data_IF_669452917818
#
_entry.id   IF_669452917818
#
_cell.length_a   1.000
_cell.length_b   1.000
_cell.length_c   1.000
_cell.angle_alpha   90.00
_cell.angle_beta   90.00
_cell.angle_gamma   90.00
#
_symmetry.space_group_name_H-M   'P 1'
#
loop_
_entity.id
_entity.type
_entity.pdbx_description
1 polymer ?
#
# COMPACT_ATOMS: atom_id res chain seq x y z
N UNK A 1 -6.32 8.57 -12.68
CA UNK A 1 -5.50 9.54 -13.28
C UNK A 1 -4.50 9.19 -13.97
N UNK A 2 -4.01 9.87 -14.88
CA UNK A 2 -2.26 9.13 -15.49
C UNK A 2 -1.50 10.68 -14.82
N UNK A 3 -0.79 10.19 -13.95
CA UNK A 3 0.28 10.78 -13.38
C UNK A 3 1.30 10.75 -14.72
N UNK A 4 1.84 12.31 -15.49
CA UNK A 4 3.12 12.52 -15.67
C UNK A 4 4.73 12.28 -14.93
N UNK A 5 5.15 11.71 -16.11
CA UNK A 5 6.57 10.76 -15.84
C UNK A 5 8.02 11.80 -15.50
N UNK A 6 8.60 12.82 -15.01
CA UNK A 6 9.37 13.30 -15.72
C UNK A 6 10.87 12.55 -15.92
N UNK A 7 11.64 12.18 -16.97
CA UNK A 7 12.11 11.33 -17.55
C UNK A 7 13.89 12.17 -17.88
N UNK A 8 14.50 11.69 -16.85
CA UNK A 8 16.00 12.28 -17.37
C UNK A 8 16.73 10.87 -18.05
N UNK A 9 17.49 11.01 -19.16
CA UNK A 9 17.92 9.86 -19.70
C UNK A 9 19.37 10.01 -19.37
N UNK A 10 20.07 8.63 -18.74
CA UNK A 10 21.42 9.21 -18.99
C UNK A 10 22.33 7.51 -19.14
N UNK A 11 22.70 7.40 -20.09
CA UNK A 11 23.33 5.88 -20.73
C UNK A 11 24.70 5.86 -20.07
N UNK A 12 25.03 5.18 -19.02
CA UNK A 12 25.74 4.88 -18.60
C UNK A 12 26.10 3.50 -18.54
N UNK A 13 27.34 3.11 -18.72
CA UNK A 13 27.81 1.83 -19.49
C UNK A 13 28.36 1.32 -17.65
N UNK A 14 27.69 0.40 -16.86
CA UNK A 14 28.35 0.24 -15.87
C UNK A 14 27.82 -1.42 -15.16
N UNK A 15 29.48 -2.10 -14.90
CA UNK A 15 29.12 -3.37 -14.25
C UNK A 15 28.48 -3.35 -13.40
N UNK A 16 27.43 -4.15 -13.60
CA UNK A 16 26.18 -4.43 -12.40
C UNK A 16 26.40 -6.19 -11.93
N UNK A 17 27.14 -6.07 -10.63
CA UNK A 17 27.14 -7.32 -10.14
C UNK A 17 25.87 -8.42 -9.98
N UNK A 18 26.45 -9.82 -10.87
CA UNK A 18 25.20 -10.47 -10.98
C UNK A 18 25.07 -11.18 -9.80
N UNK A 19 25.04 -10.94 -8.38
CA UNK A 19 24.13 -10.97 -7.42
C UNK A 19 22.83 -11.20 -7.01
N UNK A 20 21.90 -10.09 -8.02
CA UNK A 20 20.70 -9.97 -7.96
C UNK A 20 19.63 -10.99 -8.67
N UNK A 21 20.02 -12.02 -9.82
CA UNK A 21 19.78 -12.08 -11.08
C UNK A 21 18.86 -13.43 -11.21
N UNK A 22 19.10 -14.41 -9.76
CA UNK A 22 18.29 -15.74 -8.79
C UNK A 22 17.17 -15.48 -8.66
N UNK A 23 16.67 -14.59 -8.93
CA UNK A 23 15.20 -14.71 -7.73
C UNK A 23 13.79 -14.77 -9.09
N UNK A 24 14.00 -14.70 -10.31
CA UNK A 24 12.80 -14.31 -10.75
C UNK A 24 13.18 -14.82 -12.08
N UNK A 25 13.84 -15.78 -12.66
CA UNK A 25 14.21 -16.65 -14.01
C UNK A 25 13.03 -17.92 -14.12
N UNK A 26 11.87 -17.90 -13.68
CA UNK A 26 10.88 -18.97 -13.53
C UNK A 26 9.36 -18.96 -14.37
N UNK A 27 9.15 -17.94 -14.76
CA UNK A 27 7.88 -18.24 -15.51
C UNK A 27 7.69 -17.39 -16.93
N UNK A 28 8.87 -17.15 -17.67
CA UNK A 28 8.80 -16.69 -18.42
C UNK A 28 8.61 -18.06 -19.90
N UNK A 29 8.48 -17.13 -21.27
CA UNK A 29 8.20 -18.34 -22.32
C UNK A 29 9.89 -18.20 -22.88
N UNK A 30 10.13 -19.42 -23.29
CA UNK A 30 11.93 -19.98 -23.91
C UNK A 30 11.59 -18.62 -25.21
N UNK A 31 12.53 -17.80 -24.90
CA UNK A 31 12.89 -17.00 -26.03
C UNK A 31 12.63 -15.38 -26.14
N UNK A 32 11.72 -14.82 -25.40
CA UNK A 32 10.77 -13.64 -25.26
C UNK A 32 11.58 -13.20 -24.25
N UNK A 33 11.73 -11.48 -24.60
CA UNK A 33 11.77 -10.21 -23.78
C UNK A 33 11.51 -10.57 -22.31
N UNK A 34 12.39 -9.75 -21.71
CA UNK A 34 11.88 -9.82 -20.11
C UNK A 34 12.16 -8.54 -19.61
N UNK A 35 11.17 -8.53 -18.18
CA UNK A 35 11.49 -7.25 -17.08
C UNK A 35 12.01 -7.20 -16.55
N UNK A 36 12.63 -6.81 -15.57
CA UNK A 36 13.01 -6.48 -14.16
C UNK A 36 13.39 -5.18 -13.56
N UNK A 37 12.33 -5.31 -12.27
CA UNK A 37 12.48 -3.44 -11.81
C UNK A 37 12.94 -3.46 -10.00
N UNK A 38 13.94 -2.71 -10.18
CA UNK A 38 15.08 -2.74 -9.03
C UNK A 38 14.71 -1.76 -8.50
N UNK A 39 14.02 -1.11 -7.28
CA UNK A 39 13.91 -0.18 -6.44
C UNK A 39 15.25 0.18 -5.99
N UNK A 40 15.40 1.82 -5.80
CA UNK A 40 16.69 2.17 -4.86
C UNK A 40 16.70 2.04 -3.55
N UNK A 41 15.59 1.53 -2.81
CA UNK A 41 15.53 1.47 -1.10
C UNK A 41 14.62 0.43 -0.70
N UNK A 42 14.94 -0.14 -0.19
CA UNK A 42 14.73 -1.37 0.50
C UNK A 42 12.94 -0.80 1.41
N UNK A 43 12.61 0.16 1.81
CA UNK A 43 11.83 0.28 2.41
C UNK A 43 11.37 2.24 1.71
N UNK A 44 9.66 1.87 1.50
CA UNK A 44 8.97 3.13 1.35
C UNK A 44 8.31 3.64 2.26
N UNK A 45 7.84 5.23 2.05
CA UNK A 45 6.56 5.87 2.67
C UNK A 45 5.92 6.30 1.69
N UNK A 46 4.74 6.06 2.51
CA UNK A 46 3.15 7.21 1.85
C UNK A 46 4.04 8.67 1.19
N UNK A 47 3.78 9.29 -0.06
CA UNK A 47 4.06 10.35 0.04
C UNK A 47 5.13 11.07 -0.31
N UNK A 48 6.05 9.75 -0.67
CA UNK A 48 7.79 9.96 -0.80
C UNK A 48 7.83 9.58 -2.30
N UNK A 49 8.71 10.52 -3.13
CA UNK A 49 9.39 9.60 -4.54
C UNK A 49 10.39 8.33 -4.16
N UNK A 50 10.01 7.59 -5.02
CA UNK A 50 10.97 6.66 -5.08
C UNK A 50 11.81 6.16 -6.97
N UNK A 51 13.25 6.19 -6.87
CA UNK A 51 14.00 5.92 -7.55
C UNK A 51 13.66 4.26 -8.20
N UNK A 52 13.41 4.25 -9.59
CA UNK A 52 13.65 2.61 -9.72
C UNK A 52 14.51 2.91 -11.24
N UNK A 53 14.58 1.60 -11.15
CA UNK A 53 15.51 1.56 -12.65
C UNK A 53 15.20 -0.09 -12.98
N UNK A 54 14.50 0.25 -14.42
CA UNK A 54 13.73 -1.31 -15.07
C UNK A 54 15.05 -1.39 -16.28
N UNK A 55 15.23 -2.98 -15.87
CA UNK A 55 15.86 -3.67 -16.64
C UNK A 55 15.15 -4.85 -17.68
N UNK A 56 15.46 -4.26 -19.02
CA UNK A 56 14.82 -5.02 -20.08
C UNK A 56 15.85 -5.27 -21.08
N UNK A 57 15.70 -7.11 -21.26
CA UNK A 57 16.34 -7.81 -22.07
C UNK A 57 15.79 -8.44 -23.23
N UNK A 58 16.51 -8.50 -24.32
CA UNK A 58 16.36 -9.02 -25.13
C UNK A 58 15.99 -10.66 -25.00
N UNK A 59 14.90 -10.94 -26.22
CA UNK A 59 15.38 -12.37 -25.89
C UNK A 59 16.00 -13.11 -26.95
N UNK A 60 15.64 -13.97 -27.78
CA UNK A 60 16.25 -15.11 -28.89
C UNK A 60 16.03 -14.03 -29.95
N UNK A 61 15.08 -13.47 -30.34
CA UNK A 61 14.98 -12.60 -31.66
C UNK A 61 14.70 -11.28 -30.90
N UNK A 62 14.65 -10.22 -31.92
CA UNK A 62 14.23 -8.98 -32.06
C UNK A 62 13.17 -8.54 -32.15
N UNK A 63 12.60 -7.80 -30.96
CA UNK A 63 11.20 -7.81 -30.60
C UNK A 63 10.61 -6.31 -30.43
N UNK A 64 9.93 -5.81 -30.59
CA UNK A 64 9.06 -4.59 -30.88
C UNK A 64 8.65 -4.41 -29.58
N UNK A 65 9.14 -3.57 -28.84
CA UNK A 65 8.19 -2.95 -26.86
C UNK A 65 7.22 -1.73 -27.62
N UNK A 66 6.40 -1.65 -27.09
CA UNK A 66 4.91 -0.70 -27.73
C UNK A 66 4.94 0.33 -26.34
N UNK A 67 5.24 -0.34 -25.27
CA UNK A 67 5.01 0.26 -23.58
C UNK A 67 5.54 -0.23 -22.96
N UNK A 68 6.00 0.43 -21.67
CA UNK A 68 6.24 -0.42 -20.24
C UNK A 68 5.49 0.15 -19.56
N UNK A 69 4.86 -0.45 -18.55
CA UNK A 69 4.22 -0.69 -18.01
C UNK A 69 4.29 -0.58 -16.95
N UNK A 70 4.18 0.26 -14.95
CA UNK A 70 4.58 -0.06 -14.23
C UNK A 70 2.88 -0.17 -13.02
N UNK A 71 2.21 -1.08 -12.24
CA UNK A 71 1.07 -0.81 -11.07
C UNK A 71 2.03 -0.97 -10.20
N UNK A 72 1.37 0.45 -8.92
CA UNK A 72 1.63 -0.19 -7.56
C UNK A 72 0.45 -0.91 -7.47
N UNK A 73 -0.13 -1.75 -6.97
CA UNK A 73 -1.13 -2.38 -6.37
C UNK A 73 -1.06 -2.50 -4.72
N UNK A 74 -1.88 -2.97 -4.23
CA UNK A 74 -2.26 -3.36 -2.63
C UNK A 74 -3.66 -4.10 -2.88
N UNK A 75 -4.10 -5.32 -1.47
CA UNK A 75 -4.93 -6.05 -1.52
C UNK A 75 -5.85 -5.79 -0.17
N UNK A 76 -6.84 -5.25 -0.36
CA UNK A 76 -7.41 -5.41 0.76
C UNK A 76 -8.69 -6.17 0.39
N UNK A 77 -9.55 -6.41 1.54
CA UNK A 77 -10.73 -7.56 2.00
C UNK A 77 -11.99 -6.55 1.51
N UNK A 78 -12.57 -7.72 0.92
CA UNK A 78 -13.84 -7.25 0.39
C UNK A 78 -15.39 -8.08 1.18
N UNK A 79 -15.97 -7.42 1.23
CA UNK A 79 -17.85 -8.03 1.61
C UNK A 79 -18.55 -8.17 0.55
N UNK A 80 -18.60 -9.31 0.06
CA UNK A 80 -19.57 -10.26 -0.94
C UNK A 80 -20.89 -11.09 -0.49
N UNK A 81 -21.68 -10.63 -1.04
CA UNK A 81 -23.25 -11.59 -0.71
C UNK A 81 -22.72 -13.07 -1.18
N UNK A 82 -22.72 -14.20 -0.37
CA UNK A 82 -22.92 -15.65 -0.57
C UNK A 82 -24.29 -16.44 -0.46
N UNK A 83 -24.60 -16.75 -0.97
CA UNK A 83 -25.93 -17.58 -0.89
C UNK A 83 -26.22 -18.90 -0.15
N UNK A 84 -24.87 -19.25 0.16
CA UNK A 84 -24.18 -20.71 1.10
C UNK A 84 -24.42 -19.92 2.26
N UNK A 85 -23.15 -18.82 2.50
CA UNK A 85 -22.91 -18.38 3.98
C UNK A 85 -24.51 -17.62 4.37
N UNK A 86 -25.32 -16.98 3.50
CA UNK A 86 -26.48 -17.01 3.98
C UNK A 86 -27.52 -18.27 4.95
N UNK A 87 -27.61 -19.17 4.19
CA UNK A 87 -27.57 -20.62 4.88
C UNK A 87 -27.12 -21.06 6.35
N UNK A 88 -26.20 -20.16 6.35
CA UNK A 88 -25.50 -20.59 7.60
C UNK A 88 -25.44 -19.57 8.81
N UNK A 89 -26.51 -18.55 8.17
CA UNK A 89 -26.64 -17.13 9.38
C UNK A 89 -25.41 -16.38 9.17
N UNK A 90 -24.48 -15.73 7.97
CA UNK A 90 -23.37 -15.31 8.08
C UNK A 90 -23.84 -14.71 5.97
N UNK A 91 -24.79 -13.97 5.26
CA UNK A 91 -25.22 -13.66 4.50
C UNK A 91 -23.78 -13.01 3.73
N UNK A 92 -22.71 -12.58 4.51
CA UNK A 92 -21.38 -12.25 3.86
C UNK A 92 -20.40 -12.96 4.06
N UNK A 93 -19.46 -12.55 2.58
CA UNK A 93 -17.88 -13.62 2.57
C UNK A 93 -16.98 -12.78 2.46
N UNK A 94 -15.73 -12.29 3.72
CA UNK A 94 -14.95 -11.59 2.81
C UNK A 94 -14.33 -12.20 2.37
N UNK A 95 -13.97 -11.46 1.15
CA UNK A 95 -12.82 -12.17 0.32
C UNK A 95 -11.50 -11.06 -0.58
N UNK A 96 -10.58 -11.21 -0.30
CA UNK A 96 -9.24 -10.65 -0.73
C UNK A 96 -9.67 -10.04 -2.28
N UNK A 97 -9.87 -9.23 -2.38
CA UNK A 97 -9.70 -8.16 -3.66
C UNK A 97 -8.11 -7.32 -4.03
N UNK A 98 -7.90 -7.19 -5.33
CA UNK A 98 -6.53 -6.23 -5.84
C UNK A 98 -6.76 -5.02 -6.36
N UNK A 99 -6.71 -3.89 -5.63
CA UNK A 99 -6.15 -2.42 -6.18
C UNK A 99 -5.36 -1.79 -6.74
N UNK A 100 -4.95 -1.32 -7.62
CA UNK A 100 -4.49 -0.47 -8.39
C UNK A 100 -4.01 1.42 -7.90
N UNK A 101 -3.47 1.38 -7.09
CA UNK A 101 -3.15 2.55 -6.38
C UNK A 101 -2.79 3.44 -7.42
N UNK A 102 -1.60 3.35 -8.21
CA UNK A 102 -1.07 4.01 -9.48
C UNK A 102 -0.59 3.02 -10.50
N UNK A 103 -0.72 4.02 -11.57
CA UNK A 103 -0.10 3.58 -12.98
C UNK A 103 0.42 4.23 -13.47
N UNK A 104 1.53 4.23 -13.81
CA UNK A 104 2.50 4.80 -14.62
C UNK A 104 2.91 3.91 -15.78
N UNK A 105 3.36 4.44 -17.41
CA UNK A 105 3.18 3.96 -18.38
C UNK A 105 4.47 4.96 -19.15
N UNK A 106 5.71 4.31 -19.82
CA UNK A 106 6.79 4.84 -20.32
C UNK A 106 6.15 5.00 -21.98
N UNK A 107 6.05 5.96 -22.72
CA UNK A 107 5.05 5.63 -23.87
C UNK A 107 6.26 5.50 -25.26
N UNK A 108 7.16 5.15 -25.01
CA UNK A 108 8.60 5.10 -25.92
C UNK A 108 8.32 3.76 -26.32
N UNK A 109 7.82 3.44 -27.86
CA UNK A 109 7.93 2.19 -28.69
C UNK A 109 9.93 2.07 -28.98
N UNK A 110 10.32 0.77 -29.07
CA UNK A 110 11.75 0.41 -29.20
C UNK A 110 11.92 -0.91 -29.31
N UNK A 111 12.99 -0.83 -30.10
CA UNK A 111 13.11 -2.54 -30.68
C UNK A 111 14.19 -2.87 -29.77
N UNK A 112 14.18 -3.84 -29.01
CA UNK A 112 14.94 -4.39 -28.03
C UNK A 112 15.27 -5.95 -29.16
N UNK A 113 17.24 -5.96 -29.53
CA UNK A 113 17.52 -6.88 -30.19
C UNK A 113 17.90 -8.26 -29.34
N UNK A 114 17.89 -9.26 -29.96
CA UNK A 114 18.18 -10.09 -29.35
C UNK A 114 19.67 -10.56 -28.30
N UNK A 115 19.43 -10.78 -27.06
CA UNK A 115 20.31 -10.60 -26.23
C UNK A 115 21.05 -9.50 -25.75
N UNK A 116 20.49 -8.07 -26.10
CA UNK A 116 20.69 -6.95 -25.63
C UNK A 116 19.76 -6.33 -24.38
N UNK A 117 20.69 -5.81 -23.53
CA UNK A 117 20.00 -5.14 -21.98
C UNK A 117 19.83 -4.02 -22.35
N UNK A 118 18.56 -3.08 -21.93
CA UNK A 118 18.61 -1.62 -21.63
C UNK A 118 17.35 -0.99 -20.22
N UNK A 119 18.43 -0.29 -19.88
CA UNK A 119 18.12 0.24 -18.22
C UNK A 119 17.33 1.58 -18.51
N UNK A 120 16.16 1.74 -18.09
CA UNK A 120 15.26 3.05 -17.98
C UNK A 120 15.29 3.66 -16.44
N UNK A 121 16.03 4.76 -15.95
CA UNK A 121 15.94 5.38 -14.66
C UNK A 121 14.85 6.36 -14.93
N UNK A 122 13.82 5.62 -13.66
CA UNK A 122 12.67 6.52 -13.68
C UNK A 122 12.35 6.69 -12.07
N UNK A 123 11.18 7.85 -11.56
CA UNK A 123 10.96 8.07 -10.34
C UNK A 123 9.97 7.79 -10.21
N UNK A 124 8.90 7.17 -9.13
CA UNK A 124 7.30 7.28 -8.90
C UNK A 124 6.92 7.98 -7.65
N UNK A 125 5.96 7.97 -7.65
CA UNK A 125 5.56 8.75 -6.49
C UNK A 125 4.75 8.38 -5.85
N UNK A 126 4.89 7.74 -4.80
CA UNK A 126 4.07 6.79 -3.56
C UNK A 126 2.70 7.62 -3.23
N UNK A 127 1.61 6.96 -3.49
CA UNK A 127 0.41 7.83 -3.18
C UNK A 127 0.18 7.81 -1.62
N UNK A 128 -0.15 9.00 -0.96
CA UNK A 128 -0.46 9.04 0.55
C UNK A 128 -1.25 8.31 1.17
N UNK A 129 -2.02 7.08 0.94
CA UNK A 129 -3.37 6.11 0.87
C UNK A 129 -2.72 4.98 0.64
N UNK A 130 -1.38 4.77 0.27
CA UNK A 130 -0.39 3.67 0.29
C UNK A 130 -0.68 2.87 1.30
N UNK A 131 -1.32 1.41 1.32
CA UNK A 131 -0.93 0.80 2.87
C UNK A 131 0.01 0.62 3.86
N UNK A 132 0.69 0.66 4.82
CA UNK A 132 1.58 0.25 5.46
C UNK A 132 1.54 -1.55 5.76
N UNK A 133 2.81 -1.95 5.13
CA UNK A 133 2.93 -3.21 5.29
C UNK A 133 2.98 -3.70 6.33
N UNK A 134 2.40 -3.87 7.38
CA UNK A 134 2.45 -4.75 8.80
C UNK A 134 1.12 -5.20 8.83
N UNK A 135 1.41 -6.79 9.27
CA UNK A 135 0.10 -7.79 9.45
C UNK A 135 0.33 -8.36 7.96
N UNK A 136 -0.77 -8.63 7.84
CA UNK A 136 -1.39 -9.13 6.05
C UNK A 136 -1.44 -8.14 5.58
N UNK A 137 -1.53 -7.07 5.56
CA UNK A 137 -1.17 -6.04 4.20
C UNK A 137 -0.52 -6.29 3.66
N UNK A 138 -0.32 -6.09 2.50
CA UNK A 138 0.49 -6.36 0.92
C UNK A 138 0.46 -5.24 -0.35
N UNK A 139 1.71 -4.98 -0.60
CA UNK A 139 2.07 -4.18 -1.51
C UNK A 139 2.61 -4.56 -2.55
N UNK A 140 2.44 -4.38 -3.82
CA UNK A 140 3.82 -4.67 -4.63
C UNK A 140 3.62 -3.76 -5.91
N UNK A 141 4.98 -3.72 -6.77
CA UNK A 141 5.12 -3.33 -7.70
C UNK A 141 4.82 -4.12 -8.86
N UNK A 142 4.08 -4.14 -10.11
CA UNK A 142 4.08 -5.08 -10.94
C UNK A 142 4.60 -4.09 -11.91
N UNK A 143 5.51 -4.72 -12.89
CA UNK A 143 6.09 -4.41 -14.53
C UNK A 143 6.06 -5.38 -15.43
N UNK A 144 5.32 -4.68 -16.38
CA UNK A 144 4.87 -4.88 -17.78
C UNK A 144 5.55 -4.65 -18.63
N UNK A 145 5.66 -5.48 -19.42
CA UNK A 145 5.72 -4.90 -21.31
C UNK A 145 5.09 -5.06 -22.06
N UNK A 146 4.64 -4.06 -22.98
CA UNK A 146 3.47 -4.21 -24.31
C UNK A 146 4.01 -5.15 -25.40
N UNK A 147 4.46 -6.26 -25.17
CA UNK A 147 5.50 -6.60 -26.53
C UNK A 147 4.03 -7.16 -27.89
N UNK A 148 4.25 -6.28 -29.18
CA UNK A 148 3.63 -6.52 -30.36
C UNK A 148 3.97 -8.28 -30.43
N UNK A 149 2.27 -8.42 -30.95
CA UNK A 149 2.10 -10.30 -30.73
C UNK A 149 2.66 -10.90 -30.39
N UNK A 150 3.14 -10.99 -29.11
CA UNK A 150 3.69 -12.07 -27.75
C UNK A 150 2.31 -11.64 -26.75
N UNK A 151 2.94 -12.88 -25.63
CA UNK A 151 2.82 -12.57 -24.37
C UNK A 151 3.78 -11.76 -23.91
N UNK A 152 3.16 -10.67 -23.07
CA UNK A 152 3.54 -9.76 -22.03
C UNK A 152 4.09 -10.13 -20.88
N UNK A 153 5.56 -10.31 -20.78
CA UNK A 153 6.18 -10.45 -19.85
C UNK A 153 6.03 -9.39 -18.54
N UNK A 154 5.91 -9.85 -17.21
CA UNK A 154 5.59 -9.00 -16.01
C UNK A 154 6.45 -9.73 -14.79
N UNK A 155 6.96 -8.42 -13.88
CA UNK A 155 7.71 -8.57 -13.23
C UNK A 155 6.66 -8.45 -11.93
N UNK A 156 7.23 -9.29 -10.53
CA UNK A 156 6.74 -8.81 -9.60
C UNK A 156 7.19 -8.58 -8.14
N UNK A 157 7.39 -7.22 -7.52
CA UNK A 157 8.26 -6.81 -6.81
C UNK A 157 7.11 -6.97 -5.43
N UNK A 158 7.37 -7.26 -4.07
CA UNK A 158 6.59 -6.95 -2.73
C UNK A 158 7.39 -5.83 -2.22
N UNK A 159 6.84 -5.21 -1.81
CA UNK A 159 7.19 -3.84 -1.05
C UNK A 159 6.95 -4.13 0.24
N UNK A 160 8.18 -3.33 1.20
CA UNK A 160 7.49 -3.18 2.32
C UNK A 160 7.47 -1.28 2.31
N UNK A 161 6.56 -1.00 3.18
CA UNK A 161 6.15 0.19 3.30
C UNK A 161 5.42 0.48 4.69
N UNK A 162 6.38 1.50 4.87
CA UNK A 162 6.21 1.66 6.75
C UNK A 162 5.39 3.17 6.98
N UNK A 163 4.86 3.56 7.98
CA UNK A 163 4.82 5.03 8.22
C UNK A 163 4.85 6.09 8.37
N UNK A 164 4.66 6.90 7.65
CA UNK A 164 5.13 8.10 7.72
C UNK A 164 5.42 8.56 8.60
N UNK A 165 6.09 9.38 9.23
CA UNK A 165 6.30 10.30 10.60
C UNK A 165 5.59 10.54 10.98
N UNK A 166 4.30 11.39 10.37
CA UNK A 166 3.76 12.00 11.48
C UNK A 166 2.83 10.33 12.19
N UNK A 167 2.34 9.14 11.17
CA UNK A 167 1.40 8.06 11.90
C UNK A 167 2.66 7.09 12.60
N UNK A 168 3.62 7.44 12.56
CA UNK A 168 5.15 6.82 13.74
C UNK A 168 4.99 7.54 14.65
N UNK A 169 4.62 8.63 14.79
CA UNK A 169 4.78 9.24 16.18
C UNK A 169 3.53 8.81 17.00
N UNK A 170 2.62 8.90 16.24
CA UNK A 170 1.33 8.78 16.81
C UNK A 170 1.13 6.95 17.38
N UNK A 171 1.78 6.13 16.47
CA UNK A 171 1.90 4.82 16.78
C UNK A 171 3.23 4.78 18.23
N UNK A 172 4.19 5.24 18.28
CA UNK A 172 4.85 5.76 18.91
C UNK A 172 3.83 6.13 20.95
N UNK A 173 3.74 7.36 20.94
CA UNK A 173 2.59 7.69 21.79
C UNK A 173 1.81 6.75 22.27
N UNK A 174 0.76 6.23 21.35
CA UNK A 174 -0.05 4.93 21.98
C UNK A 174 1.07 4.03 22.68
N UNK A 175 1.81 3.58 21.91
CA UNK A 175 2.81 2.40 22.65
C UNK A 175 3.07 2.87 23.97
N UNK A 176 3.76 3.97 24.21
CA UNK A 176 4.13 4.57 25.24
C UNK A 176 3.17 4.51 26.46
N UNK A 177 2.30 4.27 25.80
CA UNK A 177 0.80 4.46 26.84
C UNK A 177 0.19 3.14 27.06
N UNK A 178 1.40 2.20 27.04
CA UNK A 178 1.06 0.72 27.19
C UNK A 178 0.33 0.03 25.67
N UNK A 179 -0.48 0.81 24.74
CA UNK A 179 -1.44 0.38 23.51
C UNK A 179 -0.55 -0.07 22.78
N UNK A 180 -0.56 -1.79 22.46
CA UNK A 180 0.12 -2.41 21.60
C UNK A 180 -0.92 -2.92 20.45
N UNK A 181 0.10 -2.52 18.87
CA UNK A 181 -0.91 -2.62 17.55
C UNK A 181 -0.70 -4.17 17.75
N UNK A 182 -2.48 -4.87 17.62
CA UNK A 182 -3.13 -5.87 17.72
C UNK A 182 -2.84 -6.98 16.33
N UNK A 183 -3.60 -5.34 15.35
CA UNK A 183 -4.22 -6.09 13.77
C UNK A 183 -4.13 -5.18 13.05
N UNK A 184 -3.62 -4.74 12.05
CA UNK A 184 -4.12 -4.39 10.86
C UNK A 184 -4.58 -4.88 9.43
N UNK A 185 -5.25 -4.05 8.93
CA UNK A 185 -6.41 -4.69 7.72
C UNK A 185 -6.41 -3.37 6.85
N UNK A 186 -6.63 -3.99 5.49
CA UNK A 186 -7.24 -3.11 4.62
C UNK A 186 -8.71 -3.63 3.87
N UNK A 187 -9.74 -2.89 4.46
CA UNK A 187 -11.12 -3.35 4.38
C UNK A 187 -11.80 -2.44 3.57
N UNK A 188 -12.77 -2.90 2.73
CA UNK A 188 -14.05 -2.47 2.40
C UNK A 188 -14.45 -1.26 3.03
N UNK A 189 -14.09 0.07 2.46
CA UNK A 189 -15.20 1.03 2.92
C UNK A 189 -15.67 2.17 1.84
N UNK A 190 -17.22 2.54 2.12
CA UNK A 190 -17.61 3.87 1.37
C UNK A 190 -17.54 5.01 2.03
N UNK A 191 -17.49 6.37 1.15
CA UNK A 191 -17.23 7.61 1.25
C UNK A 191 -15.99 8.19 1.50
N UNK A 192 -15.06 7.22 0.60
CA UNK A 192 -13.17 7.29 0.64
C UNK A 192 -13.10 7.49 -0.75
N UNK A 193 -12.04 8.24 -1.06
CA UNK A 193 -11.51 8.40 -3.05
C UNK A 193 -11.12 6.72 -3.48
N UNK A 194 -10.80 5.96 -1.99
CA UNK A 194 -10.42 5.18 -2.33
C UNK A 194 -11.37 3.72 -2.50
N UNK A 195 -11.74 2.48 -2.22
CA UNK A 195 -12.88 1.59 -2.08
C UNK A 195 -12.84 1.04 -0.60
N UNK A 196 -11.09 1.16 -0.15
CA UNK A 196 -10.66 0.60 1.23
C UNK A 196 -10.45 1.50 1.98
N UNK A 197 -10.05 1.48 3.25
CA UNK A 197 -9.42 1.91 4.45
C UNK A 197 -8.20 0.98 4.85
N UNK A 198 -7.33 1.38 5.46
CA UNK A 198 -6.47 0.70 6.13
C UNK A 198 -6.89 1.07 8.09
N UNK A 199 -7.28 0.15 8.60
CA UNK A 199 -7.36 -0.16 9.64
C UNK A 199 -6.61 -0.50 10.97
N UNK A 200 -6.28 0.06 11.98
CA UNK A 200 -5.23 -0.29 12.97
C UNK A 200 -6.02 -0.59 14.19
N UNK A 201 -5.63 -1.66 14.97
CA UNK A 201 -6.14 -2.32 15.69
C UNK A 201 -5.21 -2.08 17.42
N UNK A 202 -5.48 -1.18 18.25
CA UNK A 202 -4.58 -1.20 18.96
C UNK A 202 -5.14 -1.57 20.29
N UNK A 203 -4.46 -3.01 21.29
CA UNK A 203 -4.96 -3.02 22.68
C UNK A 203 -4.26 -2.64 24.06
N UNK A 204 -4.82 -2.79 24.97
CA UNK A 204 -4.17 -1.93 26.13
C UNK A 204 -3.88 -3.00 27.20
N UNK A 205 -2.08 -3.28 26.99
CA UNK A 205 -1.51 -3.79 27.67
C UNK A 205 -0.82 -3.99 29.11
N UNK A 206 -0.95 -2.49 29.22
CA UNK A 206 0.07 -1.96 30.70
C UNK A 206 -0.81 -0.25 30.61
N UNK A 207 -0.71 0.29 31.35
CA UNK A 207 -0.80 2.03 31.45
C UNK A 207 -2.00 2.13 31.76
N UNK A 208 -2.33 3.67 31.49
CA UNK A 208 -3.89 3.96 32.21
C UNK A 208 -4.89 3.66 31.27
N UNK A 209 -4.93 2.94 30.37
CA UNK A 209 -5.93 2.24 29.39
C UNK A 209 -6.43 1.04 30.18
N UNK A 210 -5.50 -0.19 30.29
CA UNK A 210 -5.63 -1.40 30.73
C UNK A 210 -6.87 -1.51 31.73
N UNK A 211 -7.73 -2.72 31.61
CA UNK A 211 -8.96 -2.84 32.06
C UNK A 211 -9.68 -1.78 31.81
N UNK A 212 -9.92 -0.33 31.66
CA UNK A 212 -10.93 0.41 30.69
C UNK A 212 -11.48 0.29 29.37
N UNK A 213 -10.67 -0.32 28.56
CA UNK A 213 -10.49 -0.24 27.07
C UNK A 213 -10.39 -1.25 26.64
N UNK A 214 -11.10 -2.19 25.55
CA UNK A 214 -10.86 -3.52 25.26
C UNK A 214 -9.64 -3.55 24.43
N UNK A 215 -10.23 -2.93 23.49
CA UNK A 215 -9.22 -2.38 21.94
C UNK A 215 -9.85 -0.60 21.63
N UNK A 216 -8.83 -0.31 20.98
CA UNK A 216 -8.83 0.92 20.29
C UNK A 216 -8.65 0.58 18.40
N UNK A 217 -9.77 0.42 18.17
CA UNK A 217 -9.36 0.91 15.92
C UNK A 217 -9.08 1.99 15.83
N UNK A 218 -8.32 2.42 14.66
CA UNK A 218 -8.32 3.32 14.35
C UNK A 218 -8.01 3.49 12.59
N UNK A 219 -8.75 4.21 12.13
CA UNK A 219 -9.01 4.38 10.53
C UNK A 219 -8.36 5.41 10.65
N UNK A 220 -7.26 5.45 9.46
CA UNK A 220 -6.26 6.44 8.78
C UNK A 220 -6.64 6.90 7.34
N UNK A 221 -6.89 8.36 6.72
CA UNK A 221 -6.60 8.47 5.16
C UNK A 221 -6.02 9.42 5.76
N UNK A 222 -4.50 9.97 4.55
CA UNK A 222 -4.05 10.39 4.19
C UNK A 222 -3.99 11.35 2.86
N UNK A 223 -3.87 12.64 3.01
CA UNK A 223 -3.76 13.51 1.56
C UNK A 223 -2.80 14.35 1.94
N UNK A 224 -2.29 15.51 0.92
CA UNK A 224 -0.92 16.13 1.03
C UNK A 224 -1.05 17.19 2.20
N UNK A 225 -2.38 17.90 2.06
CA UNK A 225 -2.64 18.87 3.22
C UNK A 225 -3.14 18.08 4.93
N UNK A 226 -3.65 17.12 5.07
CA UNK A 226 -3.98 16.45 6.45
C UNK A 226 -3.81 15.18 6.40
N UNK A 227 -3.58 14.61 7.56
CA UNK A 227 -3.91 13.04 8.32
C UNK A 227 -5.46 13.55 8.92
N UNK A 228 -6.40 12.66 8.42
CA UNK A 228 -7.57 12.78 8.76
C UNK A 228 -7.84 10.87 9.73
N UNK A 229 -7.88 10.83 11.31
CA UNK A 229 -8.37 9.71 11.42
C UNK A 229 -9.59 9.66 12.45
N UNK A 230 -10.42 8.23 12.19
CA UNK A 230 -11.11 7.93 13.01
C UNK A 230 -10.65 7.15 13.78
N UNK A 231 -12.10 6.93 15.33
CA UNK A 231 -11.27 6.44 16.48
C UNK A 231 -12.96 5.66 16.97
N UNK A 232 -12.91 4.54 16.83
CA UNK A 232 -13.72 3.07 18.29
C UNK A 232 -12.88 2.90 19.36
N UNK A 233 -13.42 3.21 20.13
CA UNK A 233 -13.01 2.65 21.96
C UNK A 233 -13.85 1.54 21.91
N UNK A 234 -13.66 0.15 22.01
CA UNK A 234 -14.31 -0.53 22.46
C UNK A 234 -14.61 -0.81 24.21
N UNK A 235 -15.15 -0.79 24.87
CA UNK A 235 -14.91 -0.75 26.61
C UNK A 235 -15.54 -1.86 26.83
N UNK A 236 -15.37 -2.57 28.25
CA UNK A 236 -15.30 -4.01 28.87
C UNK A 236 -16.90 -3.96 28.67
N UNK A 237 -17.73 -2.81 29.35
CA UNK A 237 -19.21 -3.05 29.40
C UNK A 237 -19.97 -2.66 28.75
N UNK A 238 -19.83 -2.84 27.17
CA UNK A 238 -20.86 -2.34 25.92
C UNK A 238 -20.21 -3.45 24.85
N UNK A 239 -21.36 -4.13 24.13
CA UNK A 239 -21.09 -5.29 23.13
C UNK A 239 -20.60 -4.62 21.52
N UNK A 240 -19.92 -5.60 21.46
CA UNK A 240 -19.17 -5.33 20.08
C UNK A 240 -19.66 -5.03 19.02
N UNK A 241 -19.34 -3.52 18.73
CA UNK A 241 -19.99 -3.39 17.32
C UNK A 241 -18.49 -2.44 16.46
N UNK A 242 -17.92 -3.20 15.56
CA UNK A 242 -17.04 -2.88 15.11
C UNK A 242 -17.12 -1.64 14.20
N UNK A 243 -15.94 -0.35 14.12
CA UNK A 243 -15.93 0.41 13.76
C UNK A 243 -16.07 0.16 12.12
N UNK A 244 -15.86 -1.04 11.72
CA UNK A 244 -16.27 -1.25 9.48
C UNK A 244 -18.13 -1.28 9.69
N UNK A 245 -18.63 -1.32 10.52
CA UNK A 245 -19.77 -1.89 10.60
C UNK A 245 -20.65 -0.13 10.63
N UNK A 246 -19.92 0.66 11.18
CA UNK A 246 -19.89 2.36 11.22
C UNK A 246 -20.11 2.81 9.72
N UNK A 247 -18.77 2.37 8.99
CA UNK A 247 -18.14 2.58 7.38
C UNK A 247 -18.88 2.68 6.96
N UNK A 248 -19.51 0.98 6.73
CA UNK A 248 -20.00 -0.03 5.76
C UNK A 248 -21.88 1.33 5.87
N UNK A 249 -22.05 2.27 6.11
CA UNK A 249 -23.45 3.38 6.27
C UNK A 249 -24.50 2.48 7.40
N UNK A 250 -24.27 2.03 8.24
CA UNK A 250 -24.96 1.62 9.83
C UNK A 250 -24.46 2.93 10.61
N UNK A 251 -23.87 3.55 10.78
CA UNK A 251 -23.58 4.74 12.06
C UNK A 251 -22.60 5.69 11.59
N UNK A 252 -23.00 7.22 12.43
CA UNK A 252 -22.07 8.12 12.40
C UNK A 252 -20.83 8.05 12.87
N UNK A 253 -19.94 8.07 12.05
CA UNK A 253 -18.55 7.95 12.54
C UNK A 253 -17.97 9.76 13.58
N UNK A 254 -18.26 8.67 15.02
CA UNK A 254 -18.54 9.64 16.30
C UNK A 254 -17.21 10.60 16.78
N UNK A 255 -16.58 10.29 16.41
CA UNK A 255 -14.93 10.25 17.09
C UNK A 255 -13.68 10.53 15.58
N UNK A 256 -13.87 12.04 15.14
CA UNK A 256 -12.86 11.95 14.02
C UNK A 256 -12.15 13.68 14.52
N UNK A 257 -10.61 13.41 14.34
CA UNK A 257 -9.49 13.88 14.17
C UNK A 257 -9.05 14.13 13.10
N UNK A 258 -8.60 15.57 12.60
CA UNK A 258 -7.94 16.23 11.27
C UNK A 258 -6.75 16.50 11.94
N UNK A 259 -5.28 16.35 11.69
CA UNK A 259 -4.21 16.76 11.82
C UNK A 259 -3.78 17.47 10.45
N UNK A 260 -3.14 18.77 10.89
CA UNK A 260 -2.93 19.46 9.14
C UNK A 260 -1.48 19.03 8.96
N UNK A 261 -1.03 19.20 7.62
CA UNK A 261 0.37 18.22 7.16
C UNK A 261 1.42 18.60 7.93
N UNK A 262 1.27 19.67 8.69
CA UNK A 262 2.75 20.46 8.97
C UNK A 262 2.62 19.99 10.59
N UNK A 263 1.90 19.23 10.74
CA UNK A 263 1.92 18.58 12.46
C UNK A 263 3.59 17.80 12.50
N UNK A 264 3.80 18.31 13.50
CA UNK A 264 5.22 17.32 13.81
C UNK A 264 4.51 16.04 14.39
N UNK A 265 5.70 14.58 14.64
CA UNK A 265 5.41 13.50 14.97
C UNK A 265 5.02 13.62 16.31
N UNK A 266 5.26 14.50 17.10
CA UNK A 266 5.56 14.08 18.74
C UNK A 266 4.26 15.06 19.04
N UNK A 267 3.87 16.17 18.24
CA UNK A 267 2.21 16.50 18.46
C UNK A 267 1.59 15.60 17.67
N UNK A 268 1.47 15.62 16.84
CA UNK A 268 0.57 14.17 16.20
C UNK A 268 0.33 13.35 17.83
N UNK A 269 0.82 12.81 17.65
CA UNK A 269 1.27 11.97 19.09
C UNK A 269 0.17 12.21 20.52
N UNK A 270 0.85 13.71 20.78
CA UNK A 270 0.50 14.33 21.61
C UNK A 270 -1.35 14.73 21.64
N UNK A 271 -1.84 15.05 20.65
CA UNK A 271 -3.30 15.40 20.20
C UNK A 271 -3.82 14.27 19.95
N UNK A 272 -3.38 13.11 19.58
CA UNK A 272 -4.44 11.51 19.50
C UNK A 272 -4.49 11.30 21.11
N UNK A 273 -3.54 11.43 21.84
CA UNK A 273 -4.12 10.98 23.23
C UNK A 273 -4.89 12.41 23.73
N UNK A 274 -4.27 13.58 23.58
CA UNK A 274 -5.48 14.08 24.62
C UNK A 274 -7.04 14.04 23.84
N UNK A 275 -6.67 13.61 22.70
CA UNK A 275 -8.02 13.28 21.84
C UNK A 275 -9.00 12.54 22.87
N UNK A 276 -8.44 11.17 22.74
CA UNK A 276 -8.54 9.83 23.14
C UNK A 276 -8.88 10.51 24.39
N UNK A 277 -8.31 10.93 25.87
CA UNK A 277 -8.67 11.22 27.06
C UNK A 277 -10.22 11.40 26.96
N UNK A 278 -10.02 13.08 25.87
CA UNK A 278 -11.79 13.72 26.19
C UNK A 278 -12.44 13.11 25.85
N UNK A 279 -12.43 12.23 24.83
CA UNK A 279 -13.40 12.18 24.10
C UNK A 279 -13.72 10.21 24.73
N UNK A 280 -13.11 9.67 25.49
CA UNK A 280 -13.03 8.35 26.46
C UNK A 280 -13.29 8.63 27.66
#
# INVERSE_FOLDING_TARGET
MRQGLALTMQFSQQEVSMSFIKKTLASFGIGSAKVDSVLQQEVLYPGQSVKVIIHVYGGATAQVIDNIELKLCCRYIAEVADERCQQQGQPMRRVPHTYTLANWSLPYAFTIEAGEMRNFDIELSIPWNTPVTIGDAKVWLETGLDIALALDPTDKDILTVRPEPMMDGIFSALEAQGLRLRQVECEQAKGFALPFVQEFEFVPTTGPFQGRWREVEIVAYRDPEALQLWFEVDRYQRGASGMLASLLGRGELKRHLTLPAHTSPQEAGEQVLAFLDRSC
#
